data_IF_728353497785
#
_entry.id   IF_728353497785
#
_cell.length_a   1.000
_cell.length_b   1.000
_cell.length_c   1.000
_cell.angle_alpha   90.00
_cell.angle_beta   90.00
_cell.angle_gamma   90.00
#
_symmetry.space_group_name_H-M   'P 1'
#
loop_
_entity.id
_entity.type
_entity.pdbx_description
1 polymer ?
#
# COMPACT_ATOMS: atom_id res chain seq x y z
N UNK A 1 -11.27 -5.13 -3.76
CA UNK A 1 -12.18 -6.32 -3.16
C UNK A 1 -11.49 -7.71 -3.80
N UNK A 2 -11.90 -8.50 -2.79
CA UNK A 2 -11.40 -10.12 -2.47
C UNK A 2 -12.83 -10.68 -2.85
N UNK A 3 -12.33 -11.35 -3.54
CA UNK A 3 -13.61 -12.64 -4.68
C UNK A 3 -14.45 -13.36 -3.15
N UNK A 4 -15.58 -12.77 -2.99
CA UNK A 4 -16.27 -13.53 -1.66
C UNK A 4 -16.65 -12.31 -0.73
N UNK A 5 -16.64 -11.31 -0.91
CA UNK A 5 -16.55 -9.98 0.38
C UNK A 5 -18.30 -9.26 -0.18
N UNK A 6 -18.51 -9.29 -1.55
CA UNK A 6 -19.61 -9.19 -1.87
C UNK A 6 -20.07 -9.89 -3.66
N UNK A 7 -21.13 -9.80 -3.37
CA UNK A 7 -21.88 -10.70 -4.10
C UNK A 7 -21.49 -10.51 -5.74
N UNK A 8 -20.62 -11.25 -6.69
CA UNK A 8 -20.25 -10.78 -7.80
C UNK A 8 -19.10 -10.66 -8.32
N UNK A 9 -18.42 -10.89 -7.20
CA UNK A 9 -16.67 -10.57 -7.64
C UNK A 9 -16.15 -12.26 -7.27
N UNK A 10 -16.05 -11.96 -8.49
CA UNK A 10 -15.12 -12.93 -8.91
C UNK A 10 -13.31 -13.65 -9.54
N UNK A 11 -12.96 -11.64 -9.58
CA UNK A 11 -11.63 -11.24 -9.65
C UNK A 11 -11.14 -10.62 -8.85
N UNK A 12 -9.91 -10.07 -7.95
CA UNK A 12 -9.87 -8.81 -7.37
C UNK A 12 -9.90 -7.88 -7.77
N UNK A 13 -10.42 -7.15 -8.00
CA UNK A 13 -10.87 -5.65 -8.31
C UNK A 13 -10.22 -4.55 -7.54
N UNK A 14 -9.00 -4.22 -8.34
CA UNK A 14 -8.60 -2.86 -7.53
C UNK A 14 -9.78 -1.89 -7.08
N UNK A 15 -9.36 -1.56 -6.00
CA UNK A 15 -10.50 -0.58 -5.18
C UNK A 15 -10.10 0.30 -4.35
N UNK A 16 -10.43 2.03 -4.01
CA UNK A 16 -10.33 2.47 -3.60
C UNK A 16 -11.78 2.65 -2.48
N UNK A 17 -11.27 2.14 -1.48
CA UNK A 17 -12.65 1.92 -0.30
C UNK A 17 -11.94 3.22 0.52
N UNK A 18 -12.39 4.46 0.73
CA UNK A 18 -12.10 5.27 1.68
C UNK A 18 -11.81 4.78 3.37
N UNK A 19 -10.75 5.45 3.56
CA UNK A 19 -10.56 4.97 4.97
C UNK A 19 -10.76 3.33 5.28
N UNK A 20 -10.53 2.38 3.81
CA UNK A 20 -10.51 0.65 4.32
C UNK A 20 -11.66 0.80 4.43
N UNK A 21 -12.93 0.99 4.21
CA UNK A 21 -14.25 1.09 4.97
C UNK A 21 -15.42 1.73 4.83
N UNK A 22 -15.19 2.14 3.16
CA UNK A 22 -16.22 3.06 2.69
C UNK A 22 -17.50 2.80 3.00
N UNK A 23 -18.41 1.51 2.86
CA UNK A 23 -19.62 0.95 3.34
C UNK A 23 -19.97 1.55 4.58
N UNK A 24 -18.93 1.59 5.38
CA UNK A 24 -19.89 1.91 6.92
C UNK A 24 -19.56 3.01 7.46
N UNK A 25 -19.23 4.41 6.61
CA UNK A 25 -18.98 5.52 6.74
C UNK A 25 -20.08 6.02 6.70
N UNK A 26 -20.47 7.09 8.24
CA UNK A 26 -21.59 7.87 8.10
C UNK A 26 -21.28 8.93 8.31
N UNK A 27 -20.24 9.92 8.14
CA UNK A 27 -19.53 11.17 7.63
C UNK A 27 -18.53 11.04 6.55
N UNK A 28 -18.25 12.48 5.86
CA UNK A 28 -17.62 12.48 4.89
C UNK A 28 -16.31 11.86 5.05
N UNK A 29 -14.90 11.05 4.20
CA UNK A 29 -14.33 10.32 4.78
C UNK A 29 -13.45 11.28 5.16
N UNK A 30 -13.09 12.37 4.71
CA UNK A 30 -12.13 13.87 5.33
C UNK A 30 -12.18 13.91 6.65
N UNK A 31 -13.62 13.87 7.33
CA UNK A 31 -14.10 14.32 8.48
C UNK A 31 -12.65 12.92 9.58
N UNK A 32 -12.68 11.47 8.58
CA UNK A 32 -11.83 10.61 9.70
C UNK A 32 -10.52 10.79 9.11
N UNK A 33 -10.37 11.18 8.06
CA UNK A 33 -8.67 11.11 7.42
C UNK A 33 -8.16 12.62 8.64
N UNK A 34 -8.82 13.71 9.05
CA UNK A 34 -8.71 15.16 10.17
C UNK A 34 -8.49 14.04 11.21
N UNK A 35 -9.51 13.43 11.60
CA UNK A 35 -9.31 12.62 13.20
C UNK A 35 -8.01 11.92 13.41
N UNK A 36 -7.90 11.36 12.02
CA UNK A 36 -6.34 10.68 12.36
C UNK A 36 -5.23 11.01 12.06
N UNK A 37 -5.26 12.34 11.32
CA UNK A 37 -4.35 13.53 11.58
C UNK A 37 -3.78 13.56 12.55
N UNK A 38 -4.91 14.56 13.05
CA UNK A 38 -4.99 14.76 14.94
C UNK A 38 -4.15 13.67 15.70
N UNK A 39 -5.13 12.54 15.68
CA UNK A 39 -4.16 11.16 16.55
C UNK A 39 -2.52 11.50 16.22
N UNK A 40 -2.01 11.11 15.12
CA UNK A 40 -1.04 10.74 14.75
C UNK A 40 0.14 11.82 15.25
N UNK A 41 -0.38 13.07 14.64
CA UNK A 41 0.48 14.28 15.42
C UNK A 41 0.22 14.61 17.00
N UNK A 42 -0.59 13.68 18.26
CA UNK A 42 -0.63 13.71 19.17
C UNK A 42 0.41 12.77 19.80
N UNK A 43 0.35 11.38 19.12
CA UNK A 43 0.63 10.57 19.75
C UNK A 43 2.29 9.88 18.57
N UNK A 44 2.45 10.70 17.55
CA UNK A 44 3.94 10.18 16.86
C UNK A 44 3.81 8.60 16.76
N UNK A 45 2.48 7.80 16.38
CA UNK A 45 2.77 6.30 16.10
C UNK A 45 3.72 6.28 14.55
N UNK A 46 4.75 5.16 14.87
CA UNK A 46 5.08 4.53 13.24
C UNK A 46 3.81 3.88 12.47
N UNK A 47 4.03 4.66 10.86
CA UNK A 47 2.79 4.30 10.08
C UNK A 47 3.22 3.29 8.58
N UNK A 48 3.01 1.91 8.59
CA UNK A 48 3.37 0.97 7.82
C UNK A 48 2.51 0.81 7.01
N UNK A 49 2.63 0.46 5.37
CA UNK A 49 2.04 0.65 4.48
C UNK A 49 2.39 -1.44 4.10
N UNK A 50 0.97 -2.64 4.38
CA UNK A 50 2.10 -3.76 4.03
C UNK A 50 1.31 -4.27 3.44
N UNK A 51 1.56 -4.45 1.92
CA UNK A 51 1.03 -5.65 0.49
C UNK A 51 0.32 -7.05 1.57
N UNK A 52 -0.68 -7.04 1.72
CA UNK A 52 -0.98 -8.90 1.89
C UNK A 52 -1.65 -9.55 0.49
N UNK A 53 -1.55 -9.09 -0.93
CA UNK A 53 -2.12 -8.84 -1.51
C UNK A 53 -1.00 -10.06 -2.57
N UNK A 54 -0.47 -9.52 -4.00
CA UNK A 54 0.13 -10.42 -4.80
C UNK A 54 1.29 -9.84 -4.62
N UNK A 55 2.44 -10.48 -5.41
CA UNK A 55 4.28 -10.82 -6.09
C UNK A 55 4.28 -11.16 -7.46
N UNK A 56 5.06 -11.04 -7.72
CA UNK A 56 5.76 -11.24 -9.03
C UNK A 56 4.98 -11.46 -10.64
N UNK A 57 3.95 -10.39 -9.78
CA UNK A 57 2.99 -10.12 -11.48
C UNK A 57 1.06 -10.27 -11.11
N UNK A 58 0.70 -9.85 -12.16
CA UNK A 58 -0.93 -9.50 -11.40
C UNK A 58 -1.65 -10.85 -11.32
N UNK A 59 -2.56 -10.79 -10.87
CA UNK A 59 -3.42 -11.80 -10.55
C UNK A 59 -3.87 -12.65 -11.71
N UNK A 60 -3.34 -14.51 -11.06
CA UNK A 60 -3.45 -15.59 -12.17
C UNK A 60 -1.63 -15.24 -12.92
N UNK A 61 -0.51 -14.44 -13.13
CA UNK A 61 0.58 -14.38 -12.69
C UNK A 61 1.24 -14.57 -11.69
N UNK A 62 1.29 -14.15 -10.54
CA UNK A 62 2.19 -13.72 -9.79
C UNK A 62 1.15 -14.42 -8.28
N UNK A 63 2.08 -14.79 -7.25
CA UNK A 63 1.35 -15.47 -6.30
C UNK A 63 1.09 -14.33 -5.35
N UNK A 64 0.46 -15.12 -4.23
CA UNK A 64 -0.02 -14.29 -3.01
C UNK A 64 1.43 -13.86 -2.15
N UNK A 65 1.54 -12.63 -1.51
CA UNK A 65 2.44 -13.03 -0.65
C UNK A 65 2.48 -14.02 0.28
N UNK A 66 3.41 -15.08 0.67
CA UNK A 66 3.20 -15.72 2.13
C UNK A 66 3.18 -15.52 3.37
N UNK A 67 2.03 -16.07 3.62
CA UNK A 67 2.16 -15.68 5.38
C UNK A 67 2.93 -15.67 6.57
N UNK A 68 3.58 -16.44 6.47
CA UNK A 68 5.10 -16.10 6.74
C UNK A 68 5.77 -14.79 6.52
N UNK A 69 6.03 -14.44 5.36
CA UNK A 69 6.64 -13.21 5.66
C UNK A 69 5.85 -11.81 5.92
N UNK A 70 4.13 -12.16 5.66
CA UNK A 70 3.13 -11.31 6.31
C UNK A 70 3.44 -10.94 7.81
N UNK A 71 3.64 -12.17 8.31
CA UNK A 71 3.89 -11.88 9.61
C UNK A 71 5.24 -11.74 10.65
N UNK A 72 6.47 -12.36 9.33
CA UNK A 72 8.04 -11.86 9.79
C UNK A 72 8.03 -10.18 9.81
N UNK A 73 7.31 -9.43 8.52
CA UNK A 73 6.75 -8.18 8.21
C UNK A 73 6.30 -7.06 9.51
N UNK A 74 5.36 -7.87 10.52
CA UNK A 74 4.43 -7.55 11.29
C UNK A 74 5.22 -7.72 12.88
N UNK A 75 5.95 -9.10 12.99
CA UNK A 75 6.42 -8.59 14.23
C UNK A 75 7.96 -7.62 14.29
N UNK A 76 8.60 -7.84 12.75
CA UNK A 76 9.73 -6.44 12.82
C UNK A 76 9.31 -5.04 12.74
N UNK A 77 8.04 -4.76 12.58
CA UNK A 77 7.46 -3.61 12.63
C UNK A 77 7.02 -3.36 13.95
N UNK A 78 6.45 -4.04 14.79
CA UNK A 78 6.08 -4.00 16.33
C UNK A 78 6.77 -4.41 17.10
N UNK A 79 8.34 -5.32 16.43
CA UNK A 79 9.74 -5.07 17.74
C UNK A 79 10.30 -4.01 17.63
N UNK A 80 9.97 -2.82 16.48
CA UNK A 80 11.05 -1.98 16.65
C UNK A 80 12.34 -1.92 15.54
N UNK A 81 12.69 -3.31 15.15
CA UNK A 81 13.73 -3.76 14.27
C UNK A 81 13.86 -2.54 13.14
N UNK A 82 12.63 -2.15 12.69
CA UNK A 82 12.58 -1.82 11.30
C UNK A 82 13.03 -0.04 11.90
N UNK A 83 12.83 -0.03 12.96
CA UNK A 83 13.42 1.72 12.84
C UNK A 83 14.12 2.01 13.18
N UNK A 84 15.61 1.65 12.48
CA UNK A 84 17.03 1.58 12.15
C UNK A 84 17.67 0.54 11.13
N UNK A 85 16.45 0.33 9.93
CA UNK A 85 16.74 -0.34 8.96
C UNK A 85 17.29 0.56 8.11
N UNK A 86 17.89 -0.02 7.04
CA UNK A 86 18.66 0.92 5.82
C UNK A 86 17.24 0.52 5.17
N UNK A 87 16.79 1.84 4.59
CA UNK A 87 15.64 1.75 3.44
C UNK A 87 16.36 2.55 2.38
N UNK A 88 15.12 2.17 0.90
CA UNK A 88 15.61 2.50 -0.04
C UNK A 88 14.19 3.46 -0.45
N UNK A 89 13.91 4.25 -0.88
CA UNK A 89 13.04 5.03 -1.52
C UNK A 89 12.62 4.24 -2.98
N UNK A 90 10.76 4.33 -2.72
CA UNK A 90 10.38 3.79 -3.92
C UNK A 90 10.57 4.61 -5.03
N UNK A 91 10.54 4.01 -5.79
CA UNK A 91 10.90 5.34 -7.05
C UNK A 91 9.58 6.15 -8.01
N UNK A 92 8.44 5.37 -7.77
CA UNK A 92 7.20 5.58 -8.45
C UNK A 92 6.10 6.08 -7.31
N UNK A 93 6.28 5.45 -6.12
CA UNK A 93 5.41 5.47 -4.98
C UNK A 93 5.74 7.07 -3.53
N UNK A 94 7.41 6.88 -3.54
CA UNK A 94 8.17 7.54 -3.29
C UNK A 94 8.31 7.44 -1.54
N UNK A 95 7.61 6.67 -1.01
CA UNK A 95 7.83 6.33 0.50
C UNK A 95 8.58 5.20 0.35
N UNK A 96 9.42 5.15 2.13
CA UNK A 96 10.68 3.97 2.52
C UNK A 96 10.20 2.68 2.15
N UNK A 97 11.40 1.78 1.77
CA UNK A 97 10.84 0.40 1.77
C UNK A 97 11.58 -0.35 2.17
N UNK A 98 12.20 -1.49 3.75
CA UNK A 98 13.56 -1.17 4.61
C UNK A 98 14.00 -2.91 3.37
N UNK A 99 15.14 -2.20 3.47
CA UNK A 99 16.09 -3.34 2.48
C UNK A 99 16.51 -4.72 3.34
N UNK A 100 16.02 -5.07 4.27
CA UNK A 100 16.02 -6.40 4.74
C UNK A 100 15.06 -6.45 5.96
N UNK A 101 14.66 -7.50 5.96
CA UNK A 101 13.15 -7.94 6.70
C UNK A 101 13.56 -9.40 7.32
N UNK A 102 14.42 -9.69 8.92
CA UNK A 102 14.50 -10.59 9.17
C UNK A 102 13.45 -11.69 8.81
N UNK A 103 14.16 -12.73 8.22
CA UNK A 103 12.55 -14.49 7.44
C UNK A 103 12.11 -14.27 6.52
N UNK A 104 12.47 -12.55 5.98
CA UNK A 104 11.97 -12.79 4.52
C UNK A 104 12.77 -12.35 3.22
N UNK A 105 12.96 -13.11 2.17
CA UNK A 105 13.80 -12.69 1.25
C UNK A 105 13.64 -11.57 0.46
N UNK A 106 15.30 -10.93 0.52
CA UNK A 106 15.43 -8.94 0.47
C UNK A 106 14.26 -9.19 -1.03
N UNK A 107 14.55 -9.62 -2.20
CA UNK A 107 13.77 -9.65 -3.55
C UNK A 107 12.10 -9.64 -3.58
N UNK A 108 11.73 -10.20 -1.53
CA UNK A 108 10.50 -10.11 -1.96
C UNK A 108 10.15 -8.57 -1.36
N UNK A 109 10.77 -7.74 -0.48
CA UNK A 109 11.01 -6.51 -0.06
C UNK A 109 10.83 -5.23 -1.58
N UNK A 110 11.71 -5.85 -2.20
CA UNK A 110 11.69 -5.08 -3.65
C UNK A 110 10.53 -5.36 -5.08
N UNK A 111 9.05 -5.41 -5.27
CA UNK A 111 8.53 -5.89 -5.95
C UNK A 111 8.66 -5.75 -7.09
N UNK A 112 9.42 -4.84 -7.66
CA UNK A 112 10.05 -5.01 -9.01
C UNK A 112 10.80 -6.40 -9.81
N UNK A 113 11.50 -6.48 -8.40
CA UNK A 113 12.87 -7.49 -8.45
C UNK A 113 12.03 -9.46 -8.69
N UNK A 114 10.82 -9.41 -8.01
CA UNK A 114 10.19 -10.02 -8.26
C UNK A 114 9.34 -10.78 -9.56
N UNK A 115 9.31 -9.55 -10.42
CA UNK A 115 8.47 -9.65 -11.82
C UNK A 115 9.44 -10.57 -13.07
N UNK A 116 9.49 -11.31 -13.65
CA UNK A 116 10.48 -11.99 -14.52
C UNK A 116 10.03 -11.20 -15.86
N UNK A 117 9.23 -10.10 -15.74
CA UNK A 117 9.22 -8.93 -16.93
C UNK A 117 9.14 -7.69 -16.18
N UNK A 118 10.55 -6.89 -15.83
CA UNK A 118 10.59 -5.68 -15.38
C UNK A 118 10.07 -4.67 -16.05
N UNK A 119 9.88 -4.98 -17.23
CA UNK A 119 8.58 -3.74 -17.84
C UNK A 119 7.33 -4.00 -17.71
N UNK A 120 7.12 -5.24 -17.72
CA UNK A 120 5.42 -5.42 -17.18
C UNK A 120 5.23 -5.04 -15.90
N UNK A 121 6.37 -5.09 -14.89
CA UNK A 121 6.01 -4.13 -13.68
C UNK A 121 6.00 -2.76 -13.91
N UNK A 122 7.01 -1.98 -14.57
CA UNK A 122 6.78 -0.83 -14.88
C UNK A 122 5.94 -0.16 -15.18
N UNK A 123 4.75 -0.94 -16.24
CA UNK A 123 3.84 -0.37 -17.05
C UNK A 123 2.61 -0.79 -15.59
N UNK A 124 2.58 -1.75 -15.46
CA UNK A 124 1.47 -2.22 -14.19
C UNK A 124 1.52 -0.88 -12.92
N UNK A 125 2.73 -0.45 -12.31
CA UNK A 125 2.88 0.64 -11.59
C UNK A 125 2.56 1.94 -12.22
N UNK A 126 3.03 2.14 -13.17
CA UNK A 126 2.30 4.08 -13.83
C UNK A 126 0.66 3.27 -14.05
N UNK A 127 0.12 2.56 -14.57
CA UNK A 127 -1.09 2.38 -14.26
C UNK A 127 -2.07 1.97 -12.85
N UNK A 128 -1.24 1.71 -12.21
CA UNK A 128 -1.59 2.28 -10.60
C UNK A 128 -1.65 3.35 -10.50
N UNK A 129 -0.02 4.02 -10.80
CA UNK A 129 -0.43 5.64 -10.18
C UNK A 129 -1.62 6.48 -10.74
N UNK A 130 -1.80 6.19 -12.14
CA UNK A 130 -3.20 6.95 -12.82
C UNK A 130 -4.12 6.57 -11.87
N UNK A 131 -4.12 5.18 -11.89
CA UNK A 131 -5.46 5.16 -10.60
C UNK A 131 -5.62 5.82 -9.68
N UNK A 132 -4.49 5.94 -8.86
CA UNK A 132 -4.41 6.96 -7.72
C UNK A 132 -4.81 7.61 -7.82
N UNK A 133 -3.89 8.68 -9.19
CA UNK A 133 -4.42 10.05 -9.32
C UNK A 133 -5.88 10.14 -9.71
N UNK A 134 -6.60 9.68 -10.38
CA UNK A 134 -8.35 9.78 -11.19
C UNK A 134 -8.59 9.44 -9.87
N UNK A 135 -8.12 8.56 -8.38
CA UNK A 135 -9.26 8.59 -7.52
C UNK A 135 -9.24 9.46 -6.45
N UNK A 136 -8.27 10.64 -6.51
CA UNK A 136 -7.61 11.26 -5.28
C UNK A 136 -8.53 12.62 -5.70
N UNK A 137 -8.98 13.04 -7.29
CA UNK A 137 -10.21 13.94 -7.54
C UNK A 137 -11.74 13.75 -7.51
N UNK A 138 -11.79 12.64 -6.62
CA UNK A 138 -13.48 12.17 -6.08
C UNK A 138 -13.84 13.12 -4.86
N UNK A 139 -12.29 13.42 -4.03
CA UNK A 139 -11.96 14.43 -2.73
C UNK A 139 -11.99 15.51 -3.23
N UNK A 140 -13.60 16.87 -2.56
CA UNK A 140 -13.77 17.75 -2.95
C UNK A 140 -12.31 18.67 -2.32
N UNK A 141 -11.91 18.30 -0.83
CA UNK A 141 -10.48 19.25 -0.37
C UNK A 141 -9.88 18.14 0.18
N UNK A 142 -8.79 18.31 -0.56
CA UNK A 142 -7.23 17.61 0.18
C UNK A 142 -6.21 18.27 0.49
N UNK A 143 -5.66 18.56 1.32
CA UNK A 143 -4.72 19.56 2.19
C UNK A 143 -3.25 19.31 0.79
N UNK A 144 -3.10 20.14 0.29
CA UNK A 144 -1.99 20.54 -0.60
C UNK A 144 -0.61 19.46 -0.21
N UNK A 145 -0.13 19.33 0.80
CA UNK A 145 0.64 18.60 1.00
C UNK A 145 0.58 16.70 1.22
N UNK A 146 -0.59 16.54 1.31
CA UNK A 146 -1.37 15.15 1.00
C UNK A 146 -1.72 15.03 -0.13
N UNK A 147 -2.00 15.93 -1.36
CA UNK A 147 -1.96 16.04 -2.69
C UNK A 147 -0.69 15.65 -2.83
N UNK A 148 0.72 16.03 -2.52
CA UNK A 148 2.07 16.35 -2.34
C UNK A 148 2.90 14.88 -2.61
N UNK A 149 2.05 14.13 -1.18
CA UNK A 149 2.64 12.84 -0.93
C UNK A 149 1.93 12.10 -1.38
N UNK A 150 1.00 11.57 -2.41
CA UNK A 150 1.06 10.95 -3.76
C UNK A 150 1.61 10.32 -4.59
N UNK A 151 1.71 9.67 -4.84
CA UNK A 151 2.74 8.96 -6.23
C UNK A 151 2.58 10.00 -7.12
N UNK A 152 4.15 10.27 -8.09
CA UNK A 152 4.75 11.42 -8.47
C UNK A 152 4.89 11.11 -10.41
N UNK A 153 5.08 9.84 -10.62
CA UNK A 153 5.47 9.60 -11.89
C UNK A 153 4.21 8.73 -12.38
#
# INVERSE_FOLDING_TARGET
KLAGTERGVDEPVATFSPCFGAPFLTLPPSRYAELLAEKIDRHRPDLWLVNTGWTGGPYGIGSRIKLAYTRAMLNAALNGSLESAPVVTDPVFGFDVPRVVPGVPDGVLQPRDTWSDHDAYDRQARDLVGKFRQNILRFAEVPAEVAAAGPQT
#
